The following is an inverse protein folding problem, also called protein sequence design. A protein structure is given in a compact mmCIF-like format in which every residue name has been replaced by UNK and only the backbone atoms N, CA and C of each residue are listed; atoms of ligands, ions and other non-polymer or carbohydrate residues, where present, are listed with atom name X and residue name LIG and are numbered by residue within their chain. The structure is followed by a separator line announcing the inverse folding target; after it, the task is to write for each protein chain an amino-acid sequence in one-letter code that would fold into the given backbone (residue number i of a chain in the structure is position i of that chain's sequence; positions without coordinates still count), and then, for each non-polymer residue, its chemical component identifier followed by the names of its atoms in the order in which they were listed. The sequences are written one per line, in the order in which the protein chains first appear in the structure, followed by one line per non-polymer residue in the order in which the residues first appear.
data_IF_547432016978
#
_entry.id   IF_547432016978
#
_cell.length_a   1.000
_cell.length_b   1.000
_cell.length_c   1.000
_cell.angle_alpha   90.00
_cell.angle_beta   90.00
_cell.angle_gamma   90.00
#
_symmetry.space_group_name_H-M   'P 1'
#
loop_
_entity.id
_entity.type
_entity.pdbx_description
1 polymer ?
#
# COMPACT_ATOMS: atom_id res chain seq x y z
N UNK A 1 3.90 -17.33 -18.20
CA UNK A 1 3.19 -17.62 -18.93
C UNK A 1 2.25 -18.08 -18.03
N UNK A 2 0.91 -17.47 -18.26
CA UNK A 2 -0.58 -17.91 -17.32
C UNK A 2 -1.72 -18.81 -18.33
N UNK A 3 -1.98 -19.58 -17.57
CA UNK A 3 -2.76 -20.59 -18.57
C UNK A 3 -4.26 -20.27 -18.29
N UNK A 4 -4.90 -19.24 -19.08
CA UNK A 4 -6.47 -19.41 -18.58
C UNK A 4 -7.41 -20.39 -18.74
N UNK A 5 -8.40 -20.41 -17.66
CA UNK A 5 -9.15 -21.42 -17.76
C UNK A 5 -10.05 -21.48 -18.89
N UNK A 6 -10.48 -22.81 -19.19
CA UNK A 6 -11.23 -23.26 -21.25
C UNK A 6 -12.75 -22.16 -20.60
N UNK A 7 -13.25 -22.34 -19.85
CA UNK A 7 -14.68 -21.76 -19.58
C UNK A 7 -14.48 -20.18 -19.44
N UNK A 8 -13.49 -19.56 -19.21
CA UNK A 8 -13.59 -18.16 -19.24
C UNK A 8 -13.03 -17.38 -20.37
N UNK A 9 -12.11 -18.37 -21.57
CA UNK A 9 -11.65 -18.26 -22.43
C UNK A 9 -12.70 -18.54 -23.31
N UNK A 10 -14.02 -19.24 -23.35
CA UNK A 10 -15.23 -19.28 -24.04
C UNK A 10 -16.58 -18.64 -24.19
N UNK A 11 -16.31 -18.23 -22.73
CA UNK A 11 -17.07 -17.50 -21.97
C UNK A 11 -16.79 -15.98 -22.55
N UNK A 12 -15.58 -15.68 -22.95
CA UNK A 12 -15.04 -14.09 -23.25
C UNK A 12 -14.84 -13.97 -24.65
N UNK A 13 -14.81 -15.37 -25.11
CA UNK A 13 -14.62 -15.54 -26.61
C UNK A 13 -12.75 -15.51 -27.11
N UNK A 14 -11.81 -15.59 -25.84
CA UNK A 14 -10.75 -15.63 -26.29
C UNK A 14 -9.62 -16.39 -27.35
N UNK A 15 -9.18 -15.94 -28.21
CA UNK A 15 -8.50 -16.22 -29.14
C UNK A 15 -7.24 -17.49 -29.06
N UNK A 16 -6.84 -17.32 -27.43
CA UNK A 16 -6.16 -18.28 -27.11
C UNK A 16 -6.40 -18.28 -25.53
N UNK A 17 -6.13 -19.35 -25.45
CA UNK A 17 -5.82 -19.34 -23.10
C UNK A 17 -4.80 -19.42 -22.76
N UNK A 18 -3.52 -19.14 -23.85
CA UNK A 18 -2.14 -18.69 -22.96
C UNK A 18 -1.98 -16.94 -23.06
N UNK A 19 -1.68 -16.53 -21.73
CA UNK A 19 -0.98 -15.21 -21.42
C UNK A 19 0.53 -15.06 -21.69
N UNK A 20 1.21 -14.48 -22.20
CA UNK A 20 2.88 -14.40 -22.58
C UNK A 20 3.22 -12.49 -22.46
N UNK A 21 4.73 -13.01 -21.85
CA UNK A 21 5.21 -11.44 -22.03
C UNK A 21 5.46 -11.15 -23.45
N UNK A 22 5.48 -12.33 -24.75
CA UNK A 22 6.03 -11.60 -25.90
C UNK A 22 5.07 -10.67 -26.36
N UNK A 23 3.77 -10.68 -26.46
CA UNK A 23 3.31 -9.64 -26.90
C UNK A 23 3.75 -7.93 -26.26
N UNK A 24 3.97 -8.16 -25.04
CA UNK A 24 4.06 -6.72 -24.03
C UNK A 24 5.65 -6.25 -24.62
N UNK A 25 6.68 -7.41 -24.85
CA UNK A 25 8.01 -7.10 -25.62
C UNK A 25 7.80 -6.64 -27.40
N UNK A 26 7.03 -6.94 -27.48
CA UNK A 26 6.79 -6.21 -28.89
C UNK A 26 6.28 -5.47 -29.00
N UNK A 27 5.39 -4.99 -28.41
CA UNK A 27 4.60 -3.55 -27.76
C UNK A 27 6.29 -2.41 -27.94
N UNK A 28 6.80 -2.79 -26.82
CA UNK A 28 7.85 -1.84 -26.42
C UNK A 28 8.74 -1.50 -27.63
N UNK A 29 9.04 -2.58 -28.65
CA UNK A 29 9.78 -2.54 -29.36
C UNK A 29 8.92 -1.53 -30.47
N UNK A 30 7.96 -1.99 -31.00
CA UNK A 30 7.15 -1.06 -32.00
C UNK A 30 7.03 0.23 -31.86
N UNK A 31 7.01 0.48 -30.66
CA UNK A 31 6.71 1.85 -30.05
C UNK A 31 7.79 3.12 -29.80
N UNK A 32 8.82 2.06 -30.32
CA UNK A 32 10.94 2.51 -29.83
C UNK A 32 11.06 3.19 -31.28
N UNK A 33 10.36 4.93 -31.37
CA UNK A 33 10.91 5.43 -32.61
C UNK A 33 9.90 6.08 -33.01
N UNK A 34 8.25 6.04 -32.10
CA UNK A 34 7.48 6.53 -32.34
C UNK A 34 7.36 8.34 -31.35
N UNK A 35 7.15 9.36 -32.43
CA UNK A 35 7.16 10.66 -31.39
C UNK A 35 5.75 10.74 -30.34
N UNK A 36 4.67 9.79 -30.57
CA UNK A 36 3.65 9.48 -29.66
C UNK A 36 3.05 8.10 -29.45
N UNK A 37 4.20 8.15 -28.29
CA UNK A 37 3.95 6.60 -28.03
C UNK A 37 2.66 6.13 -27.69
N UNK A 38 1.67 4.95 -27.74
CA UNK A 38 0.76 4.37 -27.49
C UNK A 38 0.41 3.82 -25.92
N UNK A 39 1.83 3.33 -25.68
CA UNK A 39 1.87 2.92 -24.24
C UNK A 39 3.22 3.63 -23.58
N UNK A 40 2.95 4.93 -23.24
CA UNK A 40 3.81 5.94 -23.07
C UNK A 40 4.61 5.94 -21.44
N UNK A 41 3.95 4.59 -20.92
CA UNK A 41 4.84 4.63 -19.74
C UNK A 41 5.31 2.89 -19.21
N UNK A 42 4.95 2.50 -20.81
CA UNK A 42 5.43 1.25 -20.96
C UNK A 42 6.98 1.44 -20.60
N UNK A 43 8.01 0.54 -20.19
CA UNK A 43 9.65 0.76 -20.10
C UNK A 43 10.09 -0.77 -20.29
N UNK A 44 10.98 -0.89 -21.14
CA UNK A 44 12.01 -2.28 -20.48
C UNK A 44 12.30 -2.21 -19.28
N UNK A 45 12.83 -1.53 -17.96
CA UNK A 45 12.87 -1.84 -16.78
C UNK A 45 11.45 -2.32 -16.33
N UNK A 46 10.19 -2.06 -17.04
CA UNK A 46 9.15 -2.94 -16.55
C UNK A 46 9.10 -4.38 -16.72
N UNK A 47 9.45 -4.55 -18.05
CA UNK A 47 9.38 -6.39 -18.36
C UNK A 47 10.52 -6.79 -17.93
N UNK A 48 12.18 -6.38 -18.00
CA UNK A 48 12.92 -6.41 -17.44
C UNK A 48 13.54 -5.99 -16.29
N UNK A 49 13.31 -6.20 -15.24
CA UNK A 49 13.27 -5.44 -14.01
C UNK A 49 14.84 -5.98 -13.49
N UNK A 50 15.20 -4.59 -12.84
CA UNK A 50 16.55 -4.92 -11.82
C UNK A 50 16.34 -5.44 -10.42
N UNK A 51 17.27 -5.62 -9.72
CA UNK A 51 16.70 -6.31 -8.61
C UNK A 51 16.09 -4.88 -7.81
N UNK A 52 16.48 -3.83 -7.83
CA UNK A 52 15.77 -2.33 -7.45
C UNK A 52 14.39 -2.54 -7.87
N UNK A 53 14.23 -2.24 -9.09
CA UNK A 53 13.36 -2.39 -10.07
C UNK A 53 11.70 -3.25 -9.87
N UNK A 54 12.32 -4.46 -9.41
CA UNK A 54 11.11 -5.60 -8.57
C UNK A 54 10.28 -5.35 -7.26
N UNK A 55 11.17 -4.11 -6.83
CA UNK A 55 10.44 -3.24 -5.55
C UNK A 55 9.02 -2.50 -6.13
N UNK A 56 9.02 -1.52 -7.19
CA UNK A 56 8.72 -0.23 -7.58
C UNK A 56 7.20 -0.96 -8.27
N UNK A 57 6.28 -1.20 -7.18
CA UNK A 57 5.17 -1.28 -7.98
C UNK A 57 4.24 -0.52 -9.06
N UNK A 58 4.69 0.48 -8.98
CA UNK A 58 4.37 1.91 -10.39
C UNK A 58 5.15 1.23 -11.27
N UNK A 59 6.04 -0.20 -11.47
CA UNK A 59 6.41 -0.77 -12.85
C UNK A 59 5.82 -1.65 -13.61
N UNK A 60 5.08 -2.46 -12.22
CA UNK A 60 3.61 -3.33 -12.52
C UNK A 60 2.94 -2.77 -13.20
N UNK A 61 2.41 -1.53 -12.25
CA UNK A 61 0.91 -1.28 -12.78
C UNK A 61 1.13 -0.64 -14.84
N UNK A 62 2.58 -0.30 -14.81
CA UNK A 62 2.33 0.58 -16.13
C UNK A 62 2.50 -0.80 -17.16
N UNK A 63 2.90 -2.03 -16.56
CA UNK A 63 2.39 -3.16 -17.16
C UNK A 63 1.04 -3.90 -17.10
N UNK A 64 0.76 -4.10 -16.24
CA UNK A 64 -1.13 -4.15 -16.12
C UNK A 64 -2.04 -2.30 -16.32
N UNK A 65 -1.94 -2.27 -17.57
CA UNK A 65 -2.47 -1.03 -18.11
C UNK A 65 -3.32 -0.89 -19.14
N UNK A 66 -4.43 -0.27 -18.85
CA UNK A 66 -5.43 -0.06 -20.06
C UNK A 66 -4.83 0.68 -21.15
N UNK A 67 -3.77 1.54 -21.02
CA UNK A 67 -2.81 2.00 -22.08
C UNK A 67 -2.05 0.80 -22.68
N UNK A 68 -1.56 -0.07 -21.90
CA UNK A 68 -0.60 -1.68 -22.85
C UNK A 68 -2.00 -2.04 -23.77
N UNK A 69 -2.70 -2.29 -22.71
CA UNK A 69 -4.08 -3.56 -23.64
C UNK A 69 -4.68 -2.93 -24.67
N UNK A 70 -4.38 -1.49 -24.67
CA UNK A 70 -5.32 -0.69 -25.76
C UNK A 70 -4.07 -0.72 -27.22
N UNK A 71 -2.62 -0.90 -27.00
CA UNK A 71 -1.41 -0.97 -27.59
C UNK A 71 -1.81 -2.36 -28.16
N UNK A 72 -1.96 -3.20 -27.17
CA UNK A 72 -1.71 -4.55 -28.55
C UNK A 72 -3.12 -4.76 -28.93
N UNK A 73 -3.77 -4.38 -28.65
CA UNK A 73 -5.26 -4.40 -29.93
C UNK A 73 -5.19 -3.31 -30.75
N UNK A 74 -4.50 -2.40 -30.59
CA UNK A 74 -3.99 -1.65 -31.93
C UNK A 74 -3.50 -2.37 -33.02
N UNK A 75 -1.73 -2.79 -32.02
CA UNK A 75 -1.01 -3.79 -33.10
C UNK A 75 -1.75 -5.14 -33.49
N UNK A 76 -3.08 -5.73 -33.42
CA UNK A 76 -3.88 -6.78 -33.60
C UNK A 76 -4.57 -5.84 -35.12
N UNK A 77 -5.50 -5.27 -34.64
CA UNK A 77 -6.14 -4.36 -35.54
C UNK A 77 -5.06 -3.46 -36.82
N UNK A 78 -3.78 -3.12 -36.64
CA UNK A 78 -3.43 -2.17 -37.36
C UNK A 78 -2.52 -2.72 -37.80
N UNK A 79 -1.76 -3.44 -37.36
CA UNK A 79 -0.55 -4.16 -37.65
C UNK A 79 0.07 -5.53 -38.00
N UNK A 80 -1.35 -6.08 -38.20
CA UNK A 80 -1.40 -7.57 -38.52
C UNK A 80 -0.86 -8.86 -37.63
N UNK A 81 -0.96 -8.07 -36.26
CA UNK A 81 0.23 -8.92 -35.40
C UNK A 81 -0.90 -10.30 -34.79
N UNK A 82 -0.59 -11.31 -34.29
CA UNK A 82 -1.30 -12.61 -34.17
C UNK A 82 -2.61 -12.25 -32.85
N UNK A 83 -3.63 -12.97 -33.89
CA UNK A 83 -4.99 -12.55 -32.65
C UNK A 83 -4.82 -13.45 -31.01
N UNK A 84 -3.57 -13.99 -30.85
CA UNK A 84 -3.31 -14.24 -29.60
C UNK A 84 -2.56 -12.92 -28.87
N UNK A 85 -2.39 -12.26 -29.08
CA UNK A 85 -1.92 -10.96 -28.57
C UNK A 85 -3.69 -10.56 -27.52
N UNK A 86 -4.56 -10.68 -28.40
CA UNK A 86 -5.64 -9.79 -27.73
C UNK A 86 -6.37 -10.77 -26.34
N UNK A 87 -5.87 -12.13 -26.37
CA UNK A 87 -5.54 -13.22 -24.92
C UNK A 87 -4.78 -12.27 -23.70
N UNK A 88 -3.73 -11.55 -24.04
CA UNK A 88 -3.05 -11.12 -23.44
C UNK A 88 -3.33 -9.64 -22.89
N UNK A 89 -4.09 -8.65 -24.18
CA UNK A 89 -4.08 -7.75 -24.03
C UNK A 89 -5.43 -7.76 -22.75
N UNK A 90 -6.52 -8.78 -23.02
CA UNK A 90 -7.98 -8.63 -22.24
C UNK A 90 -7.36 -9.03 -20.57
N UNK A 91 -6.14 -10.24 -20.55
CA UNK A 91 -5.56 -9.98 -19.35
C UNK A 91 -5.16 -9.21 -18.53
N UNK A 92 -4.30 -8.19 -19.19
CA UNK A 92 -4.14 -6.98 -18.44
C UNK A 92 -5.44 -5.81 -18.08
N UNK A 93 -5.95 -5.93 -18.86
CA UNK A 93 -7.12 -4.92 -18.27
C UNK A 93 -8.06 -5.50 -17.81
N UNK A 94 -8.00 -7.26 -17.12
CA UNK A 94 -8.86 -7.29 -16.30
C UNK A 94 -8.30 -6.83 -15.16
N UNK A 95 -6.84 -7.48 -14.51
CA UNK A 95 -5.87 -6.87 -13.59
C UNK A 95 -5.98 -5.59 -13.14
N UNK A 96 -5.82 -4.76 -14.82
CA UNK A 96 -5.92 -3.07 -14.52
C UNK A 96 -7.26 -2.44 -13.69
N UNK A 97 -8.40 -3.00 -14.36
CA UNK A 97 -10.02 -3.15 -13.71
C UNK A 97 -9.92 -3.01 -12.15
N UNK A 98 -9.77 -4.38 -11.91
CA UNK A 98 -9.44 -5.18 -10.41
C UNK A 98 -8.65 -4.15 -9.43
N UNK A 99 -7.35 -3.88 -9.89
CA UNK A 99 -6.20 -3.13 -9.15
C UNK A 99 -7.14 -1.63 -8.87
N UNK A 100 -8.01 -0.97 -9.70
CA UNK A 100 -8.47 0.49 -9.82
C UNK A 100 -9.48 0.46 -8.86
N UNK A 101 -10.32 -0.92 -8.96
CA UNK A 101 -11.64 -1.25 -7.63
C UNK A 101 -11.08 -1.41 -6.25
N UNK A 102 -9.79 -2.54 -6.29
CA UNK A 102 -9.50 -2.77 -4.99
C UNK A 102 -8.65 -1.47 -4.08
N UNK A 103 -7.91 -0.67 -4.99
CA UNK A 103 -7.24 0.47 -4.37
C UNK A 103 -7.82 2.21 -4.50
N UNK A 104 -8.87 2.04 -4.87
CA UNK A 104 -9.95 3.35 -5.19
C UNK A 104 -9.99 3.73 -4.12
N UNK A 105 -9.65 5.51 -4.03
CA UNK A 105 -9.64 6.30 -2.58
C UNK A 105 -10.88 7.60 -3.21
N UNK A 106 -11.62 7.61 -4.27
CA UNK A 106 -12.15 8.47 -4.65
C UNK A 106 -13.78 7.85 -4.83
N UNK A 107 -14.70 8.83 -4.49
CA UNK A 107 -15.99 8.77 -3.91
C UNK A 107 -16.57 7.97 -5.60
N UNK A 108 -16.69 8.71 -6.50
CA UNK A 108 -16.75 8.18 -7.84
C UNK A 108 -16.74 7.05 -8.47
N UNK A 109 -15.42 6.22 -7.90
CA UNK A 109 -14.93 4.47 -7.58
C UNK A 109 -15.28 4.18 -6.74
N UNK A 110 -16.20 4.24 -5.92
CA UNK A 110 -16.84 3.64 -4.72
C UNK A 110 -17.77 2.55 -4.96
N UNK A 111 -17.91 1.51 -4.29
CA UNK A 111 -19.25 0.73 -4.31
C UNK A 111 -19.92 1.57 -3.58
N UNK A 112 -21.03 1.48 -4.50
CA UNK A 112 -22.01 2.58 -3.75
C UNK A 112 -23.31 2.11 -4.27
N UNK A 113 -24.61 2.01 -4.12
CA UNK A 113 -25.89 1.78 -4.48
C UNK A 113 -26.51 2.59 -4.84
N UNK A 114 -25.87 3.94 -4.97
CA UNK A 114 -26.46 5.20 -5.43
C UNK A 114 -26.54 5.24 -7.24
N UNK A 115 -25.62 4.08 -7.79
CA UNK A 115 -25.67 4.02 -9.29
C UNK A 115 -25.72 2.29 -9.41
N UNK A 116 -26.54 2.17 -9.30
CA UNK A 116 -26.75 0.62 -9.63
C UNK A 116 -26.21 -0.27 -10.50
N UNK A 117 -26.42 0.30 -12.01
CA UNK A 117 -25.70 0.06 -13.27
C UNK A 117 -24.14 0.08 -12.61
N UNK A 118 -23.46 1.26 -12.14
CA UNK A 118 -22.10 0.98 -12.34
C UNK A 118 -21.71 -0.33 -10.93
N UNK A 119 -22.55 0.02 -9.79
CA UNK A 119 -21.91 -0.90 -8.89
C UNK A 119 -22.19 -2.55 -9.29
N UNK A 120 -23.34 -2.77 -10.10
CA UNK A 120 -23.42 -4.37 -10.92
C UNK A 120 -22.07 -4.55 -11.17
N UNK A 121 -21.43 -3.34 -12.41
CA UNK A 121 -20.56 -3.77 -13.20
C UNK A 121 -19.37 -4.14 -12.30
N UNK A 122 -18.97 -3.54 -11.50
CA UNK A 122 -18.08 -3.03 -10.52
C UNK A 122 -17.90 -5.00 -9.79
N UNK A 123 -18.74 -4.96 -9.08
CA UNK A 123 -19.05 -6.64 -8.81
C UNK A 123 -18.97 -7.72 -9.44
N UNK A 124 -19.41 -7.92 -10.92
CA UNK A 124 -19.20 -8.36 -11.86
C UNK A 124 -17.91 -8.99 -12.19
N UNK A 125 -16.74 -7.76 -12.30
CA UNK A 125 -15.51 -7.38 -12.25
C UNK A 125 -14.90 -8.48 -11.48
N UNK A 126 -15.36 -7.73 -9.88
CA UNK A 126 -14.63 -8.25 -9.20
C UNK A 126 -14.91 -9.84 -8.64
N UNK A 127 -16.27 -10.80 -8.74
CA UNK A 127 -16.89 -12.10 -9.08
C UNK A 127 -15.64 -12.56 -10.37
N UNK A 128 -15.64 -12.28 -11.34
CA UNK A 128 -15.11 -12.39 -12.66
C UNK A 128 -13.40 -12.76 -12.11
N UNK A 129 -12.79 -12.28 -11.38
CA UNK A 129 -11.41 -12.00 -11.14
C UNK A 129 -11.28 -13.14 -10.10
N UNK A 130 -12.01 -13.18 -9.26
CA UNK A 130 -12.08 -14.41 -8.62
C UNK A 130 -12.29 -15.65 -8.93
N UNK A 131 -12.82 -15.68 -9.67
CA UNK A 131 -13.24 -17.28 -10.83
C UNK A 131 -12.15 -17.28 -11.34
N UNK A 132 -11.46 -16.25 -12.20
CA UNK A 132 -10.39 -16.45 -12.85
C UNK A 132 -9.10 -16.88 -12.69
N UNK A 133 -8.68 -16.19 -10.97
CA UNK A 133 -7.92 -16.39 -10.23
C UNK A 133 -7.77 -18.12 -9.55
N UNK A 134 -8.82 -18.72 -9.05
CA UNK A 134 -9.14 -19.73 -9.09
C UNK A 134 -8.67 -20.81 -9.76
N UNK A 135 -8.71 -20.33 -11.29
CA UNK A 135 -8.98 -21.83 -12.56
C UNK A 135 -7.80 -21.47 -12.78
N UNK A 136 -6.64 -20.06 -12.82
CA UNK A 136 -5.55 -19.81 -13.61
C UNK A 136 -4.54 -21.08 -13.42
N UNK A 137 -3.73 -21.35 -14.13
CA UNK A 137 -2.35 -22.19 -14.12
C UNK A 137 -1.29 -20.94 -14.47
N UNK A 138 -0.31 -20.72 -13.22
CA UNK A 138 0.84 -20.06 -12.98
C UNK A 138 2.15 -21.06 -13.48
N UNK A 139 2.55 -20.55 -14.69
CA UNK A 139 4.39 -21.06 -14.63
C UNK A 139 4.26 -22.12 -14.92
N UNK A 140 5.32 -23.17 -15.73
CA UNK A 140 5.17 -24.18 -16.23
C UNK A 140 4.54 -25.42 -15.55
N UNK A 141 5.15 -25.56 -14.36
CA UNK A 141 4.11 -26.70 -13.68
C UNK A 141 2.56 -26.36 -13.23
N UNK A 142 1.87 -25.47 -13.59
CA UNK A 142 0.77 -25.00 -13.21
C UNK A 142 0.05 -25.08 -11.77
N UNK A 143 0.90 -25.52 -11.19
CA UNK A 143 -0.06 -25.94 -9.63
C UNK A 143 0.26 -24.31 -8.93
N UNK A 144 -0.96 -24.53 -7.79
CA UNK A 144 -1.55 -23.25 -7.25
C UNK A 144 -0.40 -22.33 -6.70
N UNK A 145 -0.62 -21.36 -6.55
CA UNK A 145 0.69 -20.01 -5.95
C UNK A 145 0.02 -19.10 -4.99
N UNK A 146 0.89 -18.44 -4.23
CA UNK A 146 -0.01 -17.92 -2.96
C UNK A 146 -0.38 -16.84 -3.56
N UNK A 147 -0.26 -16.27 -4.21
CA UNK A 147 -0.95 -14.96 -5.19
C UNK A 147 -2.16 -15.03 -5.42
N UNK A 148 -2.37 -16.71 -6.07
CA UNK A 148 -4.09 -16.62 -6.16
C UNK A 148 -4.76 -17.07 -4.99
N UNK A 149 -4.65 -17.28 -3.84
CA UNK A 149 -4.86 -17.09 -2.52
C UNK A 149 -5.58 -15.98 -1.99
N UNK A 150 -4.08 -15.09 -2.67
CA UNK A 150 -3.98 -13.54 -1.67
C UNK A 150 -5.18 -12.57 -2.66
N UNK A 151 -5.32 -12.87 -4.05
CA UNK A 151 -6.07 -12.10 -4.80
C UNK A 151 -8.16 -12.66 -4.30
N UNK A 152 -7.78 -13.92 -3.97
CA UNK A 152 -8.93 -14.67 -3.82
C UNK A 152 -9.53 -13.68 -2.35
N UNK A 153 -8.93 -14.16 -1.38
CA UNK A 153 -9.34 -13.45 0.15
C UNK A 153 -9.43 -12.22 0.27
N UNK A 154 -8.45 -11.18 -0.97
CA UNK A 154 -8.62 -9.76 -0.79
C UNK A 154 -10.11 -9.28 -1.46
N UNK A 155 -10.22 -10.24 -2.40
CA UNK A 155 -11.08 -9.84 -3.58
C UNK A 155 -12.78 -10.52 -2.59
N UNK A 156 -12.63 -11.45 -2.43
CA UNK A 156 -14.00 -12.29 -1.31
C UNK A 156 -14.17 -11.45 -0.08
N UNK A 157 -13.58 -10.86 0.64
CA UNK A 157 -13.19 -9.69 1.74
C UNK A 157 -14.11 -8.66 1.48
N UNK A 158 -13.59 -8.00 0.72
CA UNK A 158 -14.41 -6.46 -0.01
C UNK A 158 -15.14 -6.73 -0.99
N UNK A 159 -16.11 -8.29 -1.12
CA UNK A 159 -17.84 -8.37 -1.76
C UNK A 159 -18.02 -8.57 -0.39
N UNK A 160 -17.68 -9.29 0.71
CA UNK A 160 -18.63 -9.23 2.06
C UNK A 160 -18.28 -8.20 2.70
N UNK A 161 -17.49 -7.13 2.71
CA UNK A 161 -17.75 -6.39 3.85
C UNK A 161 -18.64 -5.10 2.87
N UNK A 162 -18.70 -5.10 1.62
CA UNK A 162 -19.79 -4.02 0.58
C UNK A 162 -20.59 -4.17 0.97
N UNK A 163 -21.63 -5.50 1.19
CA UNK A 163 -22.90 -6.03 1.12
C UNK A 163 -22.99 -5.77 2.33
N UNK A 164 -22.18 -6.19 3.70
CA UNK A 164 -22.48 -5.94 5.41
C UNK A 164 -22.22 -4.47 5.33
N UNK A 165 -21.91 -3.52 5.00
CA UNK A 165 -21.82 -1.66 4.85
C UNK A 165 -22.81 -1.61 4.85
N UNK A 166 -23.34 -1.64 3.41
CA UNK A 166 -24.27 -1.51 1.97
C UNK A 166 -25.86 -1.68 3.29
N UNK A 167 -25.73 -3.38 3.40
CA UNK A 167 -27.41 -3.53 4.31
C UNK A 167 -27.29 -3.00 5.53
N UNK A 168 -26.19 -3.47 6.43
CA UNK A 168 -26.44 -3.31 8.25
C UNK A 168 -26.28 -1.55 8.44
N UNK A 169 -25.88 -1.03 7.08
CA UNK A 169 -25.73 0.76 7.26
C UNK A 169 -24.86 0.85 8.56
N UNK A 170 -23.78 0.53 8.12
CA UNK A 170 -22.86 0.85 9.33
C UNK A 170 -22.90 2.58 9.01
N UNK A 171 -23.07 3.34 10.15
CA UNK A 171 -23.64 4.64 10.37
C UNK A 171 -21.73 5.30 10.77
N UNK A 172 -20.93 5.82 9.30
CA UNK A 172 -20.13 6.19 9.54
C UNK A 172 -20.01 7.30 10.76
N UNK A 173 -19.40 7.11 11.52
CA UNK A 173 -19.61 8.01 12.99
C UNK A 173 -19.00 9.64 11.95
N UNK A 174 -19.42 10.81 12.89
CA UNK A 174 -18.69 11.92 12.20
C UNK A 174 -17.36 11.92 12.15
N UNK A 175 -16.76 12.01 10.45
CA UNK A 175 -15.48 11.97 10.21
C UNK A 175 -14.71 13.17 11.02
N UNK A 176 -13.41 12.37 12.11
CA UNK A 176 -12.45 12.87 12.68
C UNK A 176 -11.81 14.09 12.34
N UNK A 177 -11.75 15.23 12.97
CA UNK A 177 -11.06 16.69 12.56
C UNK A 177 -9.82 16.55 12.57
N UNK A 178 -9.11 15.70 12.98
CA UNK A 178 -7.72 15.13 12.89
C UNK A 178 -7.26 13.92 12.23
N UNK A 179 -6.69 14.39 10.60
CA UNK A 179 -6.32 12.72 10.15
C UNK A 179 -5.24 12.16 10.62
N UNK A 180 -5.28 10.90 10.30
CA UNK A 180 -3.53 10.15 10.72
C UNK A 180 -2.47 11.00 10.38
N UNK A 181 -2.34 11.71 9.39
CA UNK A 181 -1.02 12.66 8.79
C UNK A 181 -0.96 13.15 10.05
N UNK A 182 -1.87 14.12 10.60
CA UNK A 182 -2.37 15.33 10.85
C UNK A 182 -1.42 15.07 12.77
N UNK A 183 -2.63 13.50 13.14
CA UNK A 183 -2.16 12.97 14.33
C UNK A 183 -0.42 12.63 14.21
N UNK A 184 0.10 12.28 12.84
CA UNK A 184 1.59 11.69 13.34
C UNK A 184 2.37 12.85 13.40
N UNK A 185 2.21 13.99 12.73
CA UNK A 185 2.70 15.35 12.66
C UNK A 185 3.03 15.60 13.94
N UNK A 186 1.64 15.54 14.54
CA UNK A 186 1.87 16.06 15.97
C UNK A 186 2.34 15.70 17.17
N UNK A 187 2.57 13.90 17.08
CA UNK A 187 3.07 13.42 17.58
C UNK A 187 4.72 13.34 17.91
N UNK A 188 5.11 13.68 16.42
CA UNK A 188 6.32 13.85 16.26
C UNK A 188 6.88 14.96 16.57
N UNK A 189 5.73 16.47 16.63
CA UNK A 189 6.14 17.88 17.10
C UNK A 189 6.57 17.00 18.83
N UNK A 190 5.66 16.82 19.56
CA UNK A 190 5.45 16.09 21.15
C UNK A 190 7.23 15.41 20.90
N UNK A 191 7.38 14.05 20.37
CA UNK A 191 8.43 13.64 20.43
C UNK A 191 10.00 14.40 20.76
N UNK A 192 10.19 15.60 19.47
CA UNK A 192 11.22 16.44 19.35
C UNK A 192 11.57 17.52 20.44
N UNK A 193 10.12 18.07 20.88
CA UNK A 193 10.02 18.67 22.22
C UNK A 193 9.08 18.04 23.53
N UNK A 194 9.11 17.39 24.43
CA UNK A 194 8.78 17.14 25.10
C UNK A 194 7.50 17.83 26.18
N UNK A 195 8.13 19.04 25.94
CA UNK A 195 6.99 20.34 27.30
C UNK A 195 6.43 20.80 26.32
N UNK A 196 6.18 20.78 24.77
CA UNK A 196 5.26 21.09 23.85
C UNK A 196 4.07 21.35 25.09
N UNK A 197 3.09 22.41 25.10
CA UNK A 197 1.76 22.44 25.21
C UNK A 197 0.79 22.12 24.64
N UNK A 198 -0.43 21.72 25.03
CA UNK A 198 -1.93 21.34 24.17
C UNK A 198 -2.05 22.99 23.17
N UNK A 199 -1.50 23.87 24.33
CA UNK A 199 -2.38 25.24 23.62
C UNK A 199 -0.85 25.70 22.23
N UNK A 200 0.20 25.09 22.40
CA UNK A 200 1.10 25.44 21.08
C UNK A 200 0.87 24.60 19.86
N UNK A 201 0.39 23.32 20.56
CA UNK A 201 -0.21 21.98 19.38
C UNK A 201 -0.91 22.75 18.46
N UNK A 202 -2.18 23.34 19.64
CA UNK A 202 -3.23 23.91 18.98
C UNK A 202 -2.76 25.51 17.84
N UNK A 203 -2.38 26.03 18.43
CA UNK A 203 -1.32 27.21 17.63
C UNK A 203 -0.45 26.65 15.80
N UNK A 204 0.36 25.11 16.11
CA UNK A 204 0.82 24.90 15.23
C UNK A 204 -0.30 23.82 14.19
N UNK A 205 -1.01 23.30 14.62
CA UNK A 205 -2.28 22.45 13.92
C UNK A 205 -3.49 24.27 12.78
N UNK A 206 -3.12 24.93 13.57
CA UNK A 206 -4.04 26.25 13.20
C UNK A 206 -3.37 26.77 12.05
N UNK A 207 -1.90 26.74 11.97
CA UNK A 207 -1.26 26.97 10.99
C UNK A 207 -1.49 25.99 9.49
N UNK A 208 -1.91 24.63 9.86
CA UNK A 208 -1.82 23.81 9.12
C UNK A 208 -3.86 23.95 8.73
N UNK A 209 -4.15 24.86 8.78
CA UNK A 209 -5.76 24.69 8.78
C UNK A 209 -6.65 23.81 9.23
N UNK A 210 -5.95 23.47 10.69
CA UNK A 210 -7.08 22.48 11.35
C UNK A 210 -7.55 23.70 12.68
N UNK A 211 -8.53 23.76 12.84
CA UNK A 211 -9.24 24.14 13.83
C UNK A 211 -10.03 22.69 14.82
N UNK A 212 -8.77 22.72 16.15
CA UNK A 212 -9.12 21.57 17.08
C UNK A 212 -9.03 22.18 18.63
N UNK A 213 -10.03 22.09 19.34
CA UNK A 213 -9.77 22.18 20.99
C UNK A 213 -8.95 21.36 21.07
N UNK A 214 -8.28 21.91 22.71
CA UNK A 214 -7.15 21.50 23.25
C UNK A 214 -7.37 20.37 24.00
N UNK A 215 -8.75 20.17 24.63
CA UNK A 215 -9.12 18.64 24.71
C UNK A 215 -9.30 17.54 23.84
N UNK A 216 -9.51 17.92 22.63
CA UNK A 216 -9.30 16.77 21.26
C UNK A 216 -7.49 16.61 21.32
N UNK A 217 -7.16 17.53 21.51
CA UNK A 217 -5.84 17.05 21.57
C UNK A 217 -4.87 16.30 22.00
N UNK A 218 -5.13 16.86 23.60
CA UNK A 218 -5.20 15.79 25.14
C UNK A 218 -5.66 14.24 24.80
N UNK A 219 -7.29 14.06 24.18
CA UNK A 219 -7.52 12.97 24.28
C UNK A 219 -6.75 12.01 22.81
N UNK A 220 -6.41 13.14 21.97
CA UNK A 220 -5.51 11.83 21.16
C UNK A 220 -4.45 11.62 21.41
N UNK A 221 -3.41 12.52 22.30
CA UNK A 221 -2.13 12.27 22.45
C UNK A 221 -2.08 11.31 23.75
N UNK A 222 -3.03 10.72 24.44
CA UNK A 222 -3.43 9.76 25.73
C UNK A 222 -3.99 8.62 25.05
N UNK A 223 -4.85 8.79 24.00
CA UNK A 223 -4.83 7.31 23.02
C UNK A 223 -3.73 7.08 22.05
N UNK A 224 -2.63 7.91 21.53
CA UNK A 224 -1.31 7.22 21.57
C UNK A 224 -0.51 6.81 22.26
N UNK A 225 -0.51 6.51 23.91
CA UNK A 225 0.42 6.58 24.75
C UNK A 225 1.26 7.92 25.53
N UNK A 226 0.97 8.88 25.13
CA UNK A 226 1.64 10.30 25.26
C UNK A 226 0.64 10.69 26.55
N UNK A 227 1.10 10.66 27.82
CA UNK A 227 0.97 11.43 28.76
C UNK A 227 1.84 12.76 29.48
N UNK A 228 1.12 13.25 30.18
CA UNK A 228 1.82 14.72 30.69
C UNK A 228 2.19 14.09 32.02
N UNK A 229 3.56 14.33 32.39
CA UNK A 229 4.80 14.14 33.33
C UNK A 229 5.44 15.09 33.76
N UNK A 230 5.64 15.41 34.99
CA UNK A 230 6.56 15.90 35.55
C UNK A 230 8.21 15.39 35.43
N UNK A 231 9.48 16.28 34.77
CA UNK A 231 10.09 15.33 34.99
C UNK A 231 11.15 15.75 36.61
N UNK A 232 11.41 14.45 36.77
CA UNK A 232 12.41 14.42 38.19
C UNK A 232 13.77 15.50 38.20
N UNK A 233 13.81 16.06 39.25
CA UNK A 233 14.69 17.08 39.37
C UNK A 233 16.24 16.00 39.38
N UNK A 234 17.27 16.70 38.70
CA UNK A 234 18.48 16.07 38.89
C UNK A 234 19.67 16.76 38.89
N UNK A 235 20.70 16.71 39.60
CA UNK A 235 21.50 17.62 39.83
C UNK A 235 21.93 18.05 38.47
N UNK A 236 22.56 18.97 37.91
CA UNK A 236 23.38 19.41 36.92
C UNK A 236 24.87 18.75 36.71
N UNK A 237 25.05 17.97 35.91
CA UNK A 237 26.47 17.34 35.88
C UNK A 237 27.15 18.05 34.59
N UNK A 238 28.33 18.12 35.20
CA UNK A 238 29.44 18.96 33.91
C UNK A 238 30.00 17.24 33.41
N UNK A 239 30.21 17.53 31.72
CA UNK A 239 30.57 16.94 31.10
C UNK A 239 31.86 15.66 31.99
N UNK A 240 32.75 16.61 32.68
CA UNK A 240 33.61 16.19 32.98
C UNK A 240 32.95 15.00 34.42
N UNK A 241 32.02 15.22 35.11
CA UNK A 241 31.66 14.36 36.02
C UNK A 241 31.46 12.94 35.93
N UNK A 242 30.30 13.53 33.97
CA UNK A 242 29.42 12.46 33.48
C UNK A 242 30.68 11.38 33.28
N UNK A 243 31.75 11.95 32.49
CA UNK A 243 32.90 11.08 32.21
C UNK A 243 33.76 10.00 33.20
N UNK A 244 33.63 10.78 34.52
CA UNK A 244 34.35 10.24 35.83
C UNK A 244 33.51 8.96 36.37
N UNK A 245 31.78 9.63 36.26
CA UNK A 245 31.43 8.48 36.62
C UNK A 245 31.01 7.30 35.94
N UNK A 246 31.49 7.53 34.82
CA UNK A 246 30.98 6.63 33.43
C UNK A 246 32.29 5.21 33.58
N UNK A 247 33.29 6.38 33.79
CA UNK A 247 35.01 5.45 33.79
C UNK A 247 34.75 4.21 35.14
N UNK A 248 34.37 4.80 36.45
CA UNK A 248 34.07 4.24 37.71
C UNK A 248 32.79 3.42 37.39
N UNK A 249 32.12 3.69 36.83
CA UNK A 249 31.09 2.37 36.84
C UNK A 249 31.28 1.34 36.04
N UNK A 250 32.08 1.55 34.84
CA UNK A 250 32.63 0.72 34.32
C UNK A 250 33.66 -0.18 34.66
N UNK A 251 34.55 0.46 35.28
CA UNK A 251 36.03 -0.01 35.98
C UNK A 251 35.20 -1.03 36.89
N UNK A 252 34.43 -0.48 37.74
CA UNK A 252 33.65 -1.30 38.49
C UNK A 252 32.19 -2.16 38.61
N UNK A 253 32.15 -2.80 37.48
CA UNK A 253 30.75 -3.14 36.97
C UNK A 253 31.04 -4.53 36.96
N UNK A 254 32.07 -5.62 36.92
CA UNK A 254 32.47 -6.47 37.33
C UNK A 254 32.82 -6.91 38.83
N UNK A 255 33.20 -5.78 39.45
CA UNK A 255 33.23 -6.14 40.59
C UNK A 255 32.73 -7.06 41.95
N UNK A 256 33.02 -8.12 42.47
CA UNK A 256 32.38 -9.25 43.08
C UNK A 256 32.07 -8.13 44.44
N UNK A 257 30.63 -8.91 45.12
CA UNK A 257 29.79 -8.41 46.00
C UNK A 257 30.86 -8.29 47.27
N UNK A 258 31.66 -8.83 47.71
CA UNK A 258 32.94 -9.29 48.82
C UNK A 258 33.86 -7.70 48.80
N UNK A 259 33.89 -7.32 47.69
CA UNK A 259 35.06 -5.89 47.56
C UNK A 259 34.38 -4.89 48.17
N UNK A 260 32.87 -4.70 47.84
CA UNK A 260 32.22 -3.53 47.84
C UNK A 260 31.60 -3.36 49.81
N UNK A 261 31.48 -4.46 50.07
CA UNK A 261 31.31 -4.95 51.92
C UNK A 261 32.74 -4.67 52.24
N UNK A 262 33.86 -4.49 51.92
CA UNK A 262 35.12 -3.79 52.59
C UNK A 262 35.17 -2.30 52.47
N UNK A 263 34.51 -1.92 52.05
CA UNK A 263 34.26 0.19 51.39
C UNK A 263 33.63 0.34 52.41
N UNK A 264 34.05 1.21 53.55
CA UNK A 264 33.18 1.81 54.19
C UNK A 264 32.32 3.12 53.74
N UNK A 265 31.91 3.54 53.53
CA UNK A 265 31.42 4.62 52.96
C UNK A 265 30.37 5.61 53.87
N UNK A 266 30.70 6.72 53.67
CA UNK A 266 30.34 7.73 54.13
C UNK A 266 29.65 9.05 53.29
N UNK A 267 29.23 9.77 53.77
CA UNK A 267 28.22 10.86 52.86
C UNK A 267 28.88 12.22 53.34
#
# INVERSE_FOLDING_TARGET
VFIIPEDVVNRENLPSNEVSVVPIKDLLTFQEGMALKIAPHLSAAAIEPSHFDKMKVSLALNVFSKATSAGLKYMVQQENRPLSYLTTAWFLEQVDRWFDLMSSRHPITALSRLKMEEYQKAITVLQNIVHLFRGIKIGQKGGWKPVQTGVIMATTSILAIQEEMLTQGHRSGRPVKMTARTQRRMLNEVKKNPRVSARDLKKSLAHANISVDESTIRKTLNKNGVHGRTPRRKPLLSRKNIAARLKFAKEHLDVPQHYWQNILWTD
#
